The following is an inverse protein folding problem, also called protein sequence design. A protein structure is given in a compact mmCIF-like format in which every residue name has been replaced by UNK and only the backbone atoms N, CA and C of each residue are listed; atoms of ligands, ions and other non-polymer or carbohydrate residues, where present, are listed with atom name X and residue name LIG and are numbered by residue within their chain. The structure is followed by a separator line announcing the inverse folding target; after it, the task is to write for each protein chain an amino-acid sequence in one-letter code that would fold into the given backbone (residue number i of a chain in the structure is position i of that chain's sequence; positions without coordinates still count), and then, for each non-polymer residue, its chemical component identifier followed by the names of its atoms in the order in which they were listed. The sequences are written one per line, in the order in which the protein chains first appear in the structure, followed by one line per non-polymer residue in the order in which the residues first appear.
data_IF_577130687500
#
_entry.id   IF_577130687500
#
_cell.length_a   1.000
_cell.length_b   1.000
_cell.length_c   1.000
_cell.angle_alpha   90.00
_cell.angle_beta   90.00
_cell.angle_gamma   90.00
#
_symmetry.space_group_name_H-M   'P 1'
#
loop_
_entity.id
_entity.type
_entity.pdbx_description
1 polymer ?
#
# COMPACT_ATOMS: atom_id res chain seq x y z
N UNK A 1 6.52 58.53 -26.76
CA UNK A 1 6.86 57.46 -27.41
C UNK A 1 7.27 56.31 -26.44
N UNK A 2 5.52 55.04 -26.32
CA UNK A 2 5.71 54.07 -25.65
C UNK A 2 6.75 52.96 -25.78
N UNK A 3 7.82 52.94 -24.97
CA UNK A 3 8.72 51.78 -25.11
C UNK A 3 8.75 50.40 -25.61
N UNK A 4 8.83 50.39 -26.68
CA UNK A 4 8.99 48.97 -27.08
C UNK A 4 8.70 48.15 -26.17
N UNK A 5 8.34 46.74 -26.09
CA UNK A 5 9.20 45.45 -25.00
C UNK A 5 9.63 44.94 -25.68
N UNK A 6 10.28 44.05 -24.93
CA UNK A 6 10.88 42.79 -25.34
C UNK A 6 10.16 41.70 -26.27
N UNK A 7 11.23 41.28 -27.22
CA UNK A 7 10.45 40.33 -27.58
C UNK A 7 11.13 38.81 -26.48
N UNK A 8 9.52 38.43 -26.23
CA UNK A 8 9.36 37.60 -25.01
C UNK A 8 8.44 37.76 -23.81
N UNK A 9 8.52 39.47 -23.65
CA UNK A 9 7.46 39.72 -22.55
C UNK A 9 5.92 39.94 -22.43
N UNK A 10 5.67 39.52 -24.16
CA UNK A 10 3.99 39.34 -24.40
C UNK A 10 3.27 40.31 -24.22
N UNK A 11 2.39 40.03 -24.87
CA UNK A 11 1.24 41.13 -25.48
C UNK A 11 0.24 41.58 -24.20
N UNK A 12 0.08 42.90 -23.65
CA UNK A 12 -0.53 43.46 -23.03
C UNK A 12 -1.64 44.62 -24.12
N UNK A 13 -2.78 44.14 -23.63
CA UNK A 13 -3.62 45.12 -23.75
C UNK A 13 -5.03 45.65 -23.12
N UNK A 14 -5.79 46.44 -22.71
CA UNK A 14 -7.20 46.69 -22.18
C UNK A 14 -8.33 46.46 -22.82
N UNK A 15 -8.64 45.73 -22.25
CA UNK A 15 -10.17 45.47 -23.02
C UNK A 15 -11.65 46.62 -23.14
N UNK A 16 -12.22 46.42 -23.55
CA UNK A 16 -13.40 47.38 -23.55
C UNK A 16 -14.10 47.11 -21.77
N UNK A 17 -14.30 46.32 -21.25
CA UNK A 17 -14.77 45.58 -20.20
C UNK A 17 -14.12 46.20 -19.23
N UNK A 18 -12.82 47.12 -19.55
CA UNK A 18 -11.91 48.15 -18.53
C UNK A 18 -11.04 46.43 -17.68
N UNK A 19 -10.93 45.91 -18.00
CA UNK A 19 -10.25 44.59 -17.64
C UNK A 19 -8.97 44.51 -18.72
N UNK A 20 -7.51 44.27 -17.60
CA UNK A 20 -6.12 44.22 -18.32
C UNK A 20 -6.00 42.82 -18.84
N UNK A 21 -5.70 42.42 -20.26
CA UNK A 21 -5.40 41.36 -21.05
C UNK A 21 -3.50 40.99 -21.62
N UNK A 22 -3.23 40.03 -20.74
CA UNK A 22 -2.05 39.80 -21.05
C UNK A 22 -1.84 38.47 -22.00
N UNK A 23 -0.86 38.10 -22.80
CA UNK A 23 -0.59 37.02 -23.27
C UNK A 23 0.89 36.35 -24.15
N UNK A 24 0.58 35.17 -23.47
CA UNK A 24 2.59 34.71 -23.85
C UNK A 24 2.41 33.74 -25.04
N UNK A 25 3.25 33.27 -25.41
CA UNK A 25 3.13 31.60 -25.95
C UNK A 25 3.81 31.10 -25.20
N UNK A 26 3.33 29.65 -25.03
CA UNK A 26 3.42 28.77 -24.16
C UNK A 26 3.78 27.48 -24.75
N UNK A 27 4.19 27.20 -26.22
CA UNK A 27 3.95 26.24 -26.98
C UNK A 27 3.93 26.04 -28.36
N UNK A 28 3.79 25.43 -29.49
CA UNK A 28 3.14 25.94 -30.61
C UNK A 28 2.29 24.42 -31.46
N UNK A 29 1.41 24.35 -32.69
CA UNK A 29 0.28 23.44 -32.84
C UNK A 29 1.71 22.70 -33.85
N UNK A 30 0.90 21.55 -34.01
CA UNK A 30 1.73 20.56 -35.05
C UNK A 30 1.52 21.35 -36.29
N UNK A 31 0.87 22.20 -36.80
CA UNK A 31 0.86 23.52 -38.03
C UNK A 31 1.94 24.54 -37.51
N UNK A 32 2.47 24.93 -36.31
CA UNK A 32 3.25 25.88 -36.47
C UNK A 32 3.29 27.03 -35.61
N UNK A 33 1.38 26.98 -35.72
CA UNK A 33 0.62 27.98 -35.06
C UNK A 33 1.17 28.07 -33.62
N UNK A 34 1.24 29.47 -32.61
CA UNK A 34 1.59 29.59 -31.58
C UNK A 34 0.31 29.58 -30.94
N UNK A 35 0.71 28.68 -29.53
CA UNK A 35 -0.10 28.37 -28.67
C UNK A 35 -0.22 29.68 -27.43
N UNK A 36 -1.11 30.18 -27.00
CA UNK A 36 -1.17 31.20 -26.19
C UNK A 36 -1.99 30.96 -24.93
N UNK A 37 -1.43 31.32 -24.24
CA UNK A 37 -1.99 31.51 -22.43
C UNK A 37 -2.34 32.67 -22.31
N UNK A 38 -3.53 33.34 -22.12
CA UNK A 38 -4.38 34.57 -21.61
C UNK A 38 -4.41 34.85 -19.94
N UNK A 39 -4.21 35.87 -19.69
CA UNK A 39 -3.89 36.14 -18.12
C UNK A 39 -4.72 37.40 -18.18
N UNK A 40 -5.60 37.54 -17.15
CA UNK A 40 -6.94 38.67 -16.83
C UNK A 40 -6.67 39.46 -15.39
N UNK A 41 -5.49 40.49 -15.45
CA UNK A 41 -6.66 41.10 -14.30
C UNK A 41 -6.92 42.62 -14.42
N UNK A 42 -7.36 43.26 -13.18
CA UNK A 42 -8.64 44.43 -12.79
C UNK A 42 -7.45 45.69 -13.49
N UNK A 43 -5.76 45.65 -12.75
CA UNK A 43 -5.09 46.98 -12.76
C UNK A 43 -3.96 45.81 -13.93
N UNK A 44 -2.96 47.44 -14.31
CA UNK A 44 -1.92 46.70 -15.42
C UNK A 44 -0.63 46.23 -14.27
N UNK A 45 -0.52 46.76 -13.17
CA UNK A 45 0.52 46.64 -12.13
C UNK A 45 -0.08 45.27 -12.02
N UNK A 46 -1.12 44.63 -11.71
CA UNK A 46 -1.38 42.88 -11.46
C UNK A 46 -0.99 42.08 -12.49
N UNK A 47 -1.37 43.03 -13.45
CA UNK A 47 -1.45 42.00 -14.82
C UNK A 47 -0.18 41.48 -15.28
N UNK A 48 1.02 42.56 -14.83
CA UNK A 48 2.62 42.15 -15.52
C UNK A 48 3.09 41.50 -14.05
N UNK A 49 2.85 41.39 -12.74
CA UNK A 49 3.21 40.90 -12.04
C UNK A 49 2.74 39.07 -12.36
N UNK A 50 1.38 38.89 -12.26
CA UNK A 50 0.77 37.59 -13.53
C UNK A 50 1.51 37.33 -14.00
N UNK A 51 2.11 38.03 -15.23
CA UNK A 51 2.95 37.56 -16.48
C UNK A 51 3.89 37.27 -16.23
N UNK A 52 4.58 37.91 -15.31
CA UNK A 52 5.72 37.86 -15.25
C UNK A 52 6.31 36.21 -14.61
N UNK A 53 5.46 35.96 -13.55
CA UNK A 53 4.77 34.59 -13.18
C UNK A 53 4.80 33.52 -13.86
N UNK A 54 3.72 33.92 -14.65
CA UNK A 54 3.80 33.04 -16.24
C UNK A 54 4.61 32.82 -17.14
N UNK A 55 5.45 33.65 -17.14
CA UNK A 55 6.49 33.25 -18.31
C UNK A 55 8.11 32.79 -18.09
N UNK A 56 7.55 32.42 -16.40
CA UNK A 56 8.87 32.26 -15.35
C UNK A 56 8.25 30.52 -15.34
N UNK A 57 7.06 30.51 -15.33
CA UNK A 57 6.65 29.26 -15.27
C UNK A 57 6.56 28.27 -16.33
N UNK A 58 6.66 28.94 -17.95
CA UNK A 58 6.26 28.21 -18.96
C UNK A 58 7.84 28.65 -19.88
N UNK A 59 8.55 28.90 -18.72
CA UNK A 59 9.98 29.28 -19.60
C UNK A 59 11.30 27.86 -19.83
N UNK A 60 11.44 27.95 -20.89
CA UNK A 60 11.66 26.79 -21.58
C UNK A 60 11.11 25.66 -21.56
N UNK A 61 9.62 25.53 -21.59
CA UNK A 61 8.78 24.42 -21.55
C UNK A 61 8.28 24.87 -23.29
N UNK A 62 7.59 23.98 -23.99
CA UNK A 62 6.68 23.89 -25.25
C UNK A 62 5.75 23.16 -24.62
N UNK A 63 4.77 23.30 -24.30
CA UNK A 63 3.43 22.84 -23.93
C UNK A 63 3.07 22.22 -25.77
N UNK A 64 1.98 21.10 -25.75
CA UNK A 64 1.23 20.41 -26.70
C UNK A 64 -0.14 20.92 -26.81
N UNK A 65 -1.06 20.52 -27.91
CA UNK A 65 -2.31 21.24 -27.61
C UNK A 65 -3.36 20.50 -26.39
N UNK A 66 -2.64 19.50 -25.97
CA UNK A 66 -3.56 18.76 -25.40
C UNK A 66 -3.38 19.65 -23.73
N UNK A 67 -2.66 20.87 -23.71
CA UNK A 67 -2.64 21.27 -22.44
C UNK A 67 -4.10 21.71 -22.21
N UNK A 68 -5.10 21.83 -23.59
CA UNK A 68 -6.17 22.33 -23.10
C UNK A 68 -7.19 21.40 -22.85
N UNK A 69 -6.71 20.25 -22.86
CA UNK A 69 -7.79 19.29 -22.47
C UNK A 69 -8.01 19.25 -20.85
N UNK A 70 -9.43 18.68 -20.18
CA UNK A 70 -9.63 18.77 -19.06
C UNK A 70 -8.66 17.84 -18.21
N UNK A 71 -9.06 17.85 -16.45
CA UNK A 71 -7.90 17.26 -15.86
C UNK A 71 -8.95 15.46 -15.96
N UNK A 72 -10.31 15.88 -16.52
CA UNK A 72 -10.86 13.86 -16.69
C UNK A 72 -10.73 13.30 -17.82
N UNK A 73 -10.49 14.55 -19.25
CA UNK A 73 -9.76 13.95 -20.34
C UNK A 73 -8.00 13.41 -20.28
N UNK A 74 -7.57 14.34 -19.54
CA UNK A 74 -6.16 13.16 -18.94
C UNK A 74 -5.87 11.96 -18.13
N UNK A 75 -6.73 12.33 -17.75
CA UNK A 75 -6.82 10.98 -16.61
C UNK A 75 -7.29 10.03 -17.39
N UNK A 76 -8.61 9.89 -17.70
CA UNK A 76 -9.07 8.81 -19.13
C UNK A 76 -7.88 8.25 -19.71
N UNK A 77 -6.83 9.11 -20.40
CA UNK A 77 -6.38 8.60 -21.39
C UNK A 77 -4.83 8.24 -20.51
N UNK A 78 -4.39 8.97 -19.32
CA UNK A 78 -3.38 8.37 -18.70
C UNK A 78 -3.82 6.87 -18.30
N UNK A 79 -4.94 6.55 -17.82
CA UNK A 79 -5.11 5.17 -17.42
C UNK A 79 -4.93 4.12 -18.58
N UNK A 80 -5.35 4.52 -20.21
CA UNK A 80 -5.68 3.60 -21.17
C UNK A 80 -4.12 3.61 -21.77
N UNK A 81 -3.25 5.14 -21.93
CA UNK A 81 -2.27 5.05 -22.90
C UNK A 81 -1.08 4.87 -22.21
N UNK A 82 -0.64 5.30 -20.58
CA UNK A 82 0.13 5.13 -20.22
C UNK A 82 0.45 4.18 -18.76
N UNK A 83 -0.51 3.56 -18.15
CA UNK A 83 -1.30 2.41 -17.21
C UNK A 83 -1.28 0.88 -17.53
N UNK A 84 -2.58 1.26 -18.73
CA UNK A 84 -2.62 -0.11 -19.40
C UNK A 84 -1.52 -0.73 -19.86
N UNK A 85 -1.35 -2.65 -19.33
CA UNK A 85 -0.32 -2.91 -19.51
C UNK A 85 0.71 -2.92 -18.92
N UNK A 86 1.35 -1.49 -18.20
CA UNK A 86 2.52 -1.13 -17.58
C UNK A 86 2.20 -1.71 -15.89
N UNK A 87 0.98 -1.64 -15.65
CA UNK A 87 0.57 -1.59 -14.00
C UNK A 87 -0.05 -3.41 -13.91
N UNK A 88 -0.19 -3.86 -12.42
CA UNK A 88 -1.31 -4.93 -12.51
C UNK A 88 -2.65 -4.45 -12.27
N UNK A 89 -3.40 -5.72 -13.33
CA UNK A 89 -5.21 -5.59 -12.79
C UNK A 89 -5.23 -4.76 -12.02
N UNK A 90 -5.09 -5.05 -10.96
CA UNK A 90 -5.64 -4.56 -9.60
C UNK A 90 -5.42 -3.17 -8.99
N UNK A 91 -3.93 -3.00 -9.60
CA UNK A 91 -3.56 -1.66 -9.24
C UNK A 91 -4.26 -0.67 -10.23
N UNK A 92 -4.54 -1.28 -11.30
CA UNK A 92 -5.32 -0.36 -12.56
C UNK A 92 -6.54 -0.01 -12.13
N UNK A 93 -7.29 -1.07 -11.53
CA UNK A 93 -8.70 -1.03 -10.91
C UNK A 93 -8.79 0.08 -9.82
N UNK A 94 -7.67 -0.22 -8.79
CA UNK A 94 -7.31 1.05 -7.54
C UNK A 94 -7.57 2.51 -8.27
N UNK A 95 -6.40 2.71 -8.99
CA UNK A 95 -5.95 3.95 -9.88
C UNK A 95 -7.60 4.74 -10.55
N UNK A 96 -8.54 3.46 -11.36
CA UNK A 96 -9.45 3.85 -12.08
C UNK A 96 -10.94 4.14 -10.84
N UNK A 97 -10.91 3.60 -10.02
CA UNK A 97 -11.62 3.80 -8.58
C UNK A 97 -11.50 5.09 -7.83
N UNK A 98 -10.09 5.63 -7.77
CA UNK A 98 -9.62 6.75 -7.39
C UNK A 98 -10.06 7.79 -8.47
N UNK A 99 -9.65 7.51 -9.39
CA UNK A 99 -10.12 9.08 -10.10
C UNK A 99 -11.45 9.27 -10.65
N UNK A 100 -12.61 7.74 -10.64
CA UNK A 100 -13.65 7.89 -11.11
C UNK A 100 -14.54 8.21 -10.01
N UNK A 101 -14.01 7.86 -8.35
CA UNK A 101 -15.00 8.31 -7.45
C UNK A 101 -14.60 9.35 -6.65
N UNK A 102 -13.50 10.10 -6.33
CA UNK A 102 -13.05 10.97 -5.76
C UNK A 102 -12.06 12.46 -6.83
N UNK A 103 -11.28 12.28 -7.65
CA UNK A 103 -11.11 13.07 -8.26
C UNK A 103 -11.83 13.77 -9.45
N UNK A 104 -12.54 12.74 -10.10
CA UNK A 104 -13.30 13.35 -11.25
C UNK A 104 -14.36 14.45 -10.52
N UNK A 105 -14.98 13.68 -10.04
CA UNK A 105 -16.02 14.89 -9.37
C UNK A 105 -15.94 16.03 -8.85
N UNK A 106 -14.86 16.29 -8.25
CA UNK A 106 -14.85 17.60 -8.07
C UNK A 106 -13.41 18.48 -8.60
N UNK A 107 -12.63 17.61 -9.70
CA UNK A 107 -11.78 18.16 -10.23
C UNK A 107 -11.96 17.96 -11.73
N UNK A 108 -12.89 17.23 -12.06
CA UNK A 108 -12.62 16.29 -13.97
C UNK A 108 -12.84 17.40 -14.62
N UNK A 109 -13.57 18.27 -15.05
CA UNK A 109 -14.14 19.15 -15.61
C UNK A 109 -12.78 20.76 -15.74
N UNK A 110 -12.05 20.90 -14.74
CA UNK A 110 -11.11 22.08 -14.95
C UNK A 110 -10.09 21.38 -15.80
N UNK A 111 -9.43 22.79 -16.70
CA UNK A 111 -8.91 22.59 -17.83
C UNK A 111 -7.31 22.38 -16.94
N UNK A 112 -6.38 21.21 -17.19
CA UNK A 112 -5.33 20.47 -16.42
C UNK A 112 -4.51 22.13 -16.30
N UNK A 113 -4.26 22.86 -17.57
CA UNK A 113 -3.23 24.12 -17.30
C UNK A 113 -3.84 24.71 -16.11
N UNK A 114 -4.75 24.61 -15.92
CA UNK A 114 -5.33 25.47 -14.80
C UNK A 114 -5.58 25.10 -13.39
N UNK A 115 -5.15 23.85 -12.95
CA UNK A 115 -5.41 23.47 -11.94
C UNK A 115 -4.24 23.71 -11.24
N UNK A 116 -4.64 24.61 -9.71
CA UNK A 116 -3.62 24.70 -8.97
C UNK A 116 -3.40 24.06 -7.79
N UNK A 117 -2.49 24.12 -7.03
CA UNK A 117 -2.54 23.70 -5.34
C UNK A 117 -3.40 23.56 -4.73
N UNK A 118 -4.35 25.58 -4.52
CA UNK A 118 -5.21 25.27 -3.83
C UNK A 118 -6.45 24.53 -4.38
N UNK A 119 -6.75 24.20 -5.33
CA UNK A 119 -7.41 22.98 -5.81
C UNK A 119 -7.34 21.86 -5.14
N UNK A 120 -6.10 21.27 -5.45
CA UNK A 120 -5.70 19.86 -5.01
C UNK A 120 -6.35 20.03 -3.33
N UNK A 121 -5.56 20.84 -2.48
CA UNK A 121 -5.50 21.13 -0.90
C UNK A 121 -6.87 21.09 -0.51
N UNK A 122 -8.03 22.01 -1.26
CA UNK A 122 -9.61 21.99 -1.20
C UNK A 122 -10.09 20.35 -0.97
N UNK A 123 -9.77 19.55 -2.37
CA UNK A 123 -10.10 18.36 -2.06
C UNK A 123 -10.12 17.78 -1.47
N UNK A 124 -8.20 17.98 -0.92
CA UNK A 124 -8.38 16.57 0.40
C UNK A 124 -8.99 17.02 1.63
N UNK A 125 -9.48 18.91 1.52
CA UNK A 125 -10.30 18.93 2.74
C UNK A 125 -11.30 18.36 2.60
N UNK A 126 -12.36 18.19 1.90
CA UNK A 126 -13.12 17.74 1.17
C UNK A 126 -13.96 16.22 1.34
N UNK A 127 -12.86 15.70 0.90
CA UNK A 127 -12.36 13.89 0.76
C UNK A 127 -12.18 13.39 2.67
N UNK A 128 -11.82 14.13 3.36
CA UNK A 128 -11.76 14.28 4.81
C UNK A 128 -13.16 14.59 5.36
N UNK A 129 -14.17 15.41 4.82
CA UNK A 129 -14.95 15.83 5.58
C UNK A 129 -16.41 14.58 5.17
N UNK A 130 -16.31 14.85 3.35
CA UNK A 130 -17.57 14.37 2.96
C UNK A 130 -17.23 13.42 2.03
N UNK A 131 -16.01 12.82 2.01
CA UNK A 131 -15.23 11.80 0.86
C UNK A 131 -15.81 10.20 0.31
N UNK A 132 -16.51 9.74 1.59
CA UNK A 132 -17.57 8.36 1.68
C UNK A 132 -18.90 8.89 0.71
N UNK A 133 -18.47 7.80 0.16
CA UNK A 133 -19.46 7.32 -0.90
C UNK A 133 -21.25 6.88 -0.36
N UNK A 134 -20.59 6.09 0.44
CA UNK A 134 -21.75 5.31 1.90
C UNK A 134 -21.28 6.10 3.13
N UNK A 135 -22.36 6.15 3.65
CA UNK A 135 -21.54 6.38 5.52
C UNK A 135 -21.39 5.19 6.10
N UNK A 136 -19.96 5.15 6.81
CA UNK A 136 -19.93 4.34 8.13
C UNK A 136 -19.67 4.25 8.88
N UNK A 137 -20.66 3.57 10.12
CA UNK A 137 -21.38 3.85 11.40
C UNK A 137 -20.46 4.22 12.42
N UNK A 138 -19.26 5.04 12.51
CA UNK A 138 -18.24 5.39 13.15
C UNK A 138 -17.43 6.41 12.71
N UNK A 139 -17.19 6.68 10.97
CA UNK A 139 -16.38 6.92 10.64
C UNK A 139 -17.63 8.39 9.86
N UNK A 140 -18.83 7.95 9.45
CA UNK A 140 -19.70 8.87 8.76
C UNK A 140 -19.35 8.70 7.54
N UNK A 141 -19.11 10.44 6.93
CA UNK A 141 -18.53 10.34 5.29
C UNK A 141 -16.72 10.74 5.16
N UNK A 142 -16.27 10.69 6.27
CA UNK A 142 -14.86 10.78 6.46
C UNK A 142 -14.20 9.76 5.52
N UNK A 143 -13.08 10.38 4.65
CA UNK A 143 -12.22 9.44 4.39
C UNK A 143 -10.57 9.42 5.34
N UNK A 144 -10.55 8.60 5.47
CA UNK A 144 -9.01 7.78 6.18
C UNK A 144 -7.98 8.87 5.60
N UNK A 145 -7.35 9.12 6.83
CA UNK A 145 -6.22 9.56 5.93
C UNK A 145 -4.95 8.43 4.99
N UNK A 146 -5.06 7.77 5.00
CA UNK A 146 -4.34 6.97 4.27
C UNK A 146 -5.19 6.55 2.80
N UNK A 147 -6.37 6.67 2.63
CA UNK A 147 -7.25 6.43 1.67
C UNK A 147 -6.64 8.06 0.49
N UNK A 148 -7.15 9.33 1.39
CA UNK A 148 -6.38 10.82 0.80
C UNK A 148 -4.92 10.38 0.53
N UNK A 149 -4.42 10.19 1.14
CA UNK A 149 -2.81 9.56 0.54
C UNK A 149 -2.76 8.81 -0.70
N UNK A 150 -3.56 7.80 -0.92
CA UNK A 150 -3.63 7.00 -2.24
C UNK A 150 -4.10 8.16 -3.07
N UNK A 151 -5.00 8.08 -3.15
CA UNK A 151 -5.71 9.56 -4.02
C UNK A 151 -5.04 10.63 -4.07
N UNK A 152 -4.16 11.00 -3.32
CA UNK A 152 -2.87 12.40 -3.97
C UNK A 152 -1.86 11.44 -5.20
N UNK A 153 -1.56 9.83 -3.83
CA UNK A 153 -0.07 9.52 -4.94
C UNK A 153 -0.78 9.11 -6.39
N UNK A 154 -2.27 9.16 -6.71
CA UNK A 154 -2.41 8.60 -7.88
C UNK A 154 -2.70 9.93 -8.60
N UNK A 155 -3.07 10.68 -8.68
CA UNK A 155 -3.00 12.15 -9.07
C UNK A 155 -1.61 12.76 -8.88
N UNK A 156 -0.73 12.90 -8.27
CA UNK A 156 0.79 12.93 -8.50
C UNK A 156 1.22 12.33 -9.47
N UNK A 157 1.49 11.01 -9.63
CA UNK A 157 2.10 10.26 -10.76
C UNK A 157 0.71 10.30 -12.04
N UNK A 158 -0.09 11.07 -11.85
CA UNK A 158 -0.57 11.01 -13.37
C UNK A 158 -0.36 12.60 -13.83
N UNK A 159 -0.37 13.51 -12.59
CA UNK A 159 0.51 14.78 -13.25
C UNK A 159 1.41 14.51 -13.47
N UNK A 160 2.51 13.64 -13.00
CA UNK A 160 3.91 13.87 -13.14
C UNK A 160 4.19 13.47 -14.75
N UNK A 161 3.18 12.12 -14.93
CA UNK A 161 3.42 11.84 -16.57
C UNK A 161 2.81 12.83 -17.47
N UNK A 162 2.06 14.20 -16.83
CA UNK A 162 1.46 15.18 -17.92
C UNK A 162 2.66 15.98 -17.89
N UNK A 163 3.72 15.77 -16.74
CA UNK A 163 4.46 17.37 -16.99
C UNK A 163 5.54 16.52 -18.17
N UNK A 164 5.88 15.39 -17.96
CA UNK A 164 6.82 14.55 -18.98
C UNK A 164 6.27 14.56 -20.25
N UNK A 165 4.85 14.81 -20.66
CA UNK A 165 4.50 14.92 -22.34
C UNK A 165 4.38 15.78 -22.82
N UNK A 166 4.66 16.96 -21.54
CA UNK A 166 4.68 18.77 -21.68
C UNK A 166 3.14 19.04 -22.19
N UNK A 167 2.37 18.50 -21.35
CA UNK A 167 0.84 18.81 -20.85
C UNK A 167 0.99 20.05 -20.10
N UNK A 168 1.51 19.72 -19.25
CA UNK A 168 1.55 21.05 -17.92
C UNK A 168 3.19 21.27 -17.63
N UNK A 169 3.19 22.55 -17.57
CA UNK A 169 4.97 22.70 -17.02
C UNK A 169 4.96 22.49 -16.31
N UNK A 170 4.55 21.78 -14.93
CA UNK A 170 4.91 21.35 -13.33
C UNK A 170 3.44 21.23 -13.25
N UNK A 171 3.98 20.03 -11.84
CA UNK A 171 3.12 19.55 -11.11
C UNK A 171 2.34 20.20 -10.35
N UNK A 172 1.36 20.29 -9.52
CA UNK A 172 0.70 21.25 -8.86
C UNK A 172 0.24 20.54 -8.04
N UNK A 173 0.76 18.87 -7.64
CA UNK A 173 0.67 18.39 -6.42
C UNK A 173 2.25 18.87 -5.34
N UNK A 174 2.96 19.12 -6.07
CA UNK A 174 3.91 18.96 -5.30
C UNK A 174 4.23 20.54 -4.51
N UNK A 175 4.48 20.50 -3.38
CA UNK A 175 3.87 21.51 -2.34
C UNK A 175 2.69 21.64 -1.74
N UNK A 176 1.67 20.73 -2.25
CA UNK A 176 0.22 20.11 -1.03
C UNK A 176 0.76 19.01 -0.38
N UNK A 177 -0.04 19.85 0.60
CA UNK A 177 -0.02 18.88 2.32
C UNK A 177 -0.99 17.78 2.35
N UNK A 178 -0.63 16.73 1.34
CA UNK A 178 -0.96 15.48 2.04
C UNK A 178 -1.02 14.89 3.35
N UNK A 179 -2.64 14.19 3.56
CA UNK A 179 -2.66 14.16 5.13
C UNK A 179 -1.27 12.96 5.40
N UNK A 180 -1.05 13.16 6.73
CA UNK A 180 0.05 11.67 6.77
C UNK A 180 -0.74 10.54 7.74
N UNK A 181 -0.79 9.21 7.09
CA UNK A 181 -1.59 8.29 7.40
C UNK A 181 -0.77 7.76 9.18
N UNK A 182 -1.48 8.04 10.03
CA UNK A 182 -1.55 7.47 11.59
C UNK A 182 -1.59 6.10 11.28
N UNK A 183 -0.64 5.04 11.44
CA UNK A 183 -0.58 3.74 11.57
C UNK A 183 -0.79 3.29 13.06
N UNK A 184 -2.14 2.66 13.33
CA UNK A 184 -2.14 1.61 14.77
C UNK A 184 -1.68 1.02 14.58
N UNK A 185 -1.01 0.68 15.73
CA UNK A 185 -0.18 -0.90 16.12
C UNK A 185 -1.62 -2.23 15.62
N UNK A 186 -0.58 -2.61 14.79
CA UNK A 186 -1.30 -4.05 14.03
C UNK A 186 -2.29 -4.92 15.27
N UNK A 187 -3.31 -5.27 15.38
CA UNK A 187 -3.38 -6.21 16.69
C UNK A 187 -3.25 -7.53 15.88
N UNK A 188 -2.38 -7.81 17.04
CA UNK A 188 -2.09 -9.68 16.84
C UNK A 188 -3.04 -10.44 17.93
N UNK A 189 -3.17 -11.61 17.72
CA UNK A 189 -3.91 -12.39 18.65
C UNK A 189 -2.79 -13.07 19.80
N UNK A 190 -2.99 -12.75 21.03
CA UNK A 190 -2.01 -13.14 21.94
C UNK A 190 -2.02 -14.55 22.29
N UNK A 191 -0.94 -15.19 23.07
CA UNK A 191 -1.12 -16.91 23.29
C UNK A 191 -2.57 -16.91 24.01
N UNK A 192 -3.01 -17.13 24.73
CA UNK A 192 -4.54 -17.39 25.36
C UNK A 192 -5.45 -17.12 24.54
N UNK A 193 -5.48 -16.07 23.66
CA UNK A 193 -6.96 -15.41 22.31
C UNK A 193 -6.26 -16.99 21.32
N UNK A 194 -4.86 -16.74 20.88
CA UNK A 194 -4.73 -17.77 19.73
C UNK A 194 -5.13 -19.75 20.53
N UNK A 195 -5.10 -19.83 21.44
CA UNK A 195 -5.44 -21.27 22.04
C UNK A 195 -6.95 -21.35 22.30
N UNK A 196 -7.89 -20.48 22.33
CA UNK A 196 -9.15 -20.17 22.16
C UNK A 196 -9.92 -20.28 20.93
N UNK A 197 -8.52 -19.59 19.98
CA UNK A 197 -8.90 -19.73 18.51
C UNK A 197 -9.15 -20.92 18.01
N UNK A 198 -8.06 -21.61 18.16
CA UNK A 198 -7.40 -22.86 17.75
C UNK A 198 -8.32 -23.40 18.43
N UNK A 199 -9.06 -23.79 19.82
CA UNK A 199 -9.71 -24.60 20.17
C UNK A 199 -11.26 -24.78 19.65
N UNK A 200 -11.98 -23.91 19.30
CA UNK A 200 -12.84 -23.19 18.09
C UNK A 200 -12.57 -23.68 16.88
N UNK A 201 -11.48 -23.49 16.67
CA UNK A 201 -10.86 -24.10 14.74
C UNK A 201 -11.17 -25.33 14.59
N UNK A 202 -10.58 -26.40 15.98
CA UNK A 202 -10.55 -27.72 15.88
C UNK A 202 -11.70 -28.53 16.25
N UNK A 203 -12.96 -27.80 16.29
CA UNK A 203 -14.44 -28.43 15.99
C UNK A 203 -14.75 -28.40 14.39
N UNK A 204 -14.50 -27.00 13.93
CA UNK A 204 -14.54 -27.01 12.64
C UNK A 204 -14.34 -28.00 11.55
N UNK A 205 -14.79 -29.31 11.44
CA UNK A 205 -14.65 -30.42 9.87
C UNK A 205 -14.47 -30.19 8.59
N UNK A 206 -14.35 -28.55 8.28
CA UNK A 206 -14.61 -28.31 7.22
C UNK A 206 -13.11 -27.21 6.96
N UNK A 207 -12.86 -26.31 7.86
CA UNK A 207 -12.19 -25.50 7.79
C UNK A 207 -11.07 -25.59 8.67
N UNK A 208 -10.59 -26.62 9.57
CA UNK A 208 -9.70 -26.62 10.73
C UNK A 208 -8.22 -27.06 10.21
N UNK A 209 -8.07 -27.50 8.89
CA UNK A 209 -7.14 -27.87 8.65
C UNK A 209 -6.10 -26.85 7.33
N UNK A 210 -7.37 -26.04 6.89
CA UNK A 210 -6.96 -24.52 5.95
C UNK A 210 -6.61 -23.47 7.35
N UNK A 211 -7.37 -23.41 8.61
CA UNK A 211 -6.43 -22.49 9.81
C UNK A 211 -5.68 -23.09 10.04
N UNK A 212 -5.52 -24.08 10.74
CA UNK A 212 -4.28 -24.48 11.27
C UNK A 212 -2.88 -24.09 10.06
N UNK A 213 -2.86 -24.70 8.66
CA UNK A 213 -1.76 -24.37 7.63
C UNK A 213 -1.29 -23.33 7.61
N UNK A 214 -2.60 -22.18 8.39
CA UNK A 214 -2.43 -20.51 7.46
C UNK A 214 -1.65 -20.75 8.92
N UNK A 215 -1.97 -20.61 10.06
CA UNK A 215 -1.55 -20.61 11.61
C UNK A 215 0.05 -21.04 11.75
N UNK A 216 0.59 -21.85 11.37
CA UNK A 216 1.41 -22.23 11.64
C UNK A 216 2.54 -22.22 10.26
N UNK A 217 2.29 -21.86 8.64
CA UNK A 217 2.98 -21.17 7.82
C UNK A 217 2.92 -19.95 7.89
N UNK A 218 2.16 -19.17 7.98
CA UNK A 218 1.73 -17.20 7.64
C UNK A 218 1.49 -16.67 6.61
N UNK A 219 1.10 -17.82 5.50
CA UNK A 219 0.67 -17.66 4.23
C UNK A 219 -0.22 -16.19 3.86
N UNK A 220 0.35 -15.65 3.08
CA UNK A 220 -0.80 -14.57 2.27
C UNK A 220 -2.23 -15.48 2.26
N UNK A 221 -3.26 -14.66 2.43
CA UNK A 221 -4.80 -15.25 1.67
C UNK A 221 -4.41 -15.71 0.76
N UNK A 222 -4.26 -15.06 -0.08
CA UNK A 222 -4.54 -15.87 -2.11
C UNK A 222 -3.27 -16.61 -2.26
N UNK A 223 -2.46 -16.80 -0.97
CA UNK A 223 -1.16 -17.63 -1.29
C UNK A 223 -1.76 -19.54 -0.65
N UNK A 224 -2.52 -19.19 0.20
CA UNK A 224 -3.25 -20.26 0.91
C UNK A 224 -4.29 -20.91 -0.37
N UNK A 225 -4.90 -20.49 -0.44
CA UNK A 225 -5.99 -20.30 -1.29
C UNK A 225 -5.60 -21.23 -2.29
N UNK A 226 -4.73 -20.38 -3.26
CA UNK A 226 -4.08 -21.19 -4.68
C UNK A 226 -2.88 -22.29 -4.55
N UNK A 227 -3.06 -22.58 -3.47
CA UNK A 227 -2.30 -23.76 -3.22
C UNK A 227 -2.74 -25.31 -4.26
N UNK A 228 -2.06 -26.05 -4.59
CA UNK A 228 -2.53 -27.02 -5.10
C UNK A 228 -1.04 -28.39 -4.66
N UNK A 229 -1.48 -29.44 -5.24
CA UNK A 229 -1.28 -30.72 -4.57
C UNK A 229 0.48 -30.83 -5.25
N UNK A 230 0.72 -30.10 -6.53
CA UNK A 230 1.57 -30.43 -7.40
C UNK A 230 2.75 -29.49 -6.72
N UNK A 231 2.51 -28.13 -5.79
CA UNK A 231 3.25 -27.70 -4.90
C UNK A 231 3.81 -28.61 -3.43
N UNK A 232 3.07 -29.70 -3.10
CA UNK A 232 3.50 -30.19 -1.78
C UNK A 232 4.68 -31.58 -1.89
N UNK A 233 5.49 -31.53 -1.96
CA UNK A 233 6.42 -32.61 -1.66
C UNK A 233 5.91 -33.20 0.07
N UNK A 234 5.30 -34.34 -0.26
CA UNK A 234 4.91 -34.85 1.36
C UNK A 234 6.36 -35.70 1.91
N UNK A 235 7.41 -35.89 1.03
CA UNK A 235 8.63 -37.36 1.56
C UNK A 235 9.61 -35.49 1.77
N UNK A 236 9.39 -34.51 1.32
CA UNK A 236 10.82 -33.90 2.04
C UNK A 236 10.24 -32.93 3.27
N UNK A 237 8.77 -32.55 3.11
CA UNK A 237 8.05 -31.83 3.98
C UNK A 237 8.30 -30.63 3.46
N UNK A 238 8.31 -30.46 2.12
CA UNK A 238 8.28 -28.88 1.27
C UNK A 238 7.01 -28.10 0.70
N UNK A 239 7.16 -27.25 0.75
CA UNK A 239 5.81 -26.58 0.03
C UNK A 239 6.39 -25.14 -0.38
N UNK A 240 5.92 -25.33 -2.21
CA UNK A 240 6.41 -24.55 -2.38
C UNK A 240 5.42 -23.09 -3.36
N UNK A 241 5.31 -21.81 -2.89
CA UNK A 241 4.51 -21.11 -2.85
C UNK A 241 4.85 -20.37 -4.27
N UNK A 242 4.25 -20.45 -5.27
CA UNK A 242 4.42 -19.59 -6.38
C UNK A 242 3.30 -19.18 -7.08
N UNK A 243 2.04 -19.27 -6.62
CA UNK A 243 0.70 -18.55 -7.34
C UNK A 243 -0.06 -17.88 -5.77
N UNK A 244 -1.16 -16.72 -6.53
CA UNK A 244 -1.51 -16.23 -5.54
C UNK A 244 -3.44 -15.99 -6.14
N UNK A 245 -4.13 -16.47 -5.49
CA UNK A 245 -5.73 -16.26 -6.05
C UNK A 245 -5.80 -14.45 -5.45
N UNK A 246 -6.79 -13.99 -6.47
CA UNK A 246 -7.77 -12.83 -6.67
C UNK A 246 -8.94 -13.41 -6.30
N UNK A 247 -9.69 -12.91 -5.71
CA UNK A 247 -10.83 -12.92 -5.72
C UNK A 247 -11.58 -11.67 -6.43
N UNK A 248 -12.37 -12.01 -7.53
CA UNK A 248 -13.26 -10.73 -8.41
C UNK A 248 -14.54 -10.73 -8.25
N UNK A 249 -15.13 -9.99 -8.75
CA UNK A 249 -16.51 -9.96 -8.78
C UNK A 249 -17.41 -11.04 -8.98
N UNK A 250 -18.59 -11.25 -8.54
CA UNK A 250 -19.67 -12.63 -8.63
C UNK A 250 -18.95 -13.75 -8.30
N UNK A 251 -17.75 -14.49 -7.67
CA UNK A 251 -17.01 -15.30 -7.32
C UNK A 251 -16.32 -15.54 -8.05
N UNK A 252 -16.24 -14.87 -9.08
CA UNK A 252 -14.90 -15.25 -9.83
C UNK A 252 -13.40 -15.04 -9.47
N UNK A 253 -12.24 -15.57 -9.67
CA UNK A 253 -11.27 -15.43 -9.38
C UNK A 253 -9.99 -15.47 -10.58
N UNK A 254 -8.85 -14.84 -10.57
CA UNK A 254 -7.70 -14.83 -11.29
C UNK A 254 -6.49 -15.74 -10.10
N UNK A 255 -6.15 -16.49 -10.84
CA UNK A 255 -4.73 -17.26 -10.31
C UNK A 255 -3.71 -16.42 -11.11
N UNK A 256 -2.54 -15.39 -9.93
CA UNK A 256 -1.61 -14.46 -10.61
C UNK A 256 -0.25 -15.25 -10.04
N UNK A 257 0.77 -15.47 -10.93
CA UNK A 257 2.11 -15.61 -10.20
C UNK A 257 1.92 -14.41 -9.08
N UNK A 258 3.08 -15.03 -8.03
CA UNK A 258 3.77 -13.91 -6.59
C UNK A 258 4.26 -12.90 -7.12
N UNK A 259 3.51 -11.84 -6.00
CA UNK A 259 3.57 -10.62 -6.72
C UNK A 259 5.24 -9.91 -6.74
N UNK A 260 6.18 -10.47 -5.96
CA UNK A 260 7.86 -10.65 -6.85
C UNK A 260 8.29 -11.92 -6.92
N UNK A 261 9.75 -12.38 -7.53
CA UNK A 261 10.26 -13.21 -7.69
C UNK A 261 10.65 -13.83 -6.17
N UNK A 262 11.05 -13.22 -5.16
CA UNK A 262 10.91 -13.53 -3.74
C UNK A 262 9.91 -13.71 -3.08
N UNK A 263 8.35 -13.49 -3.75
CA UNK A 263 6.77 -14.08 -3.38
C UNK A 263 7.42 -16.20 -3.99
N UNK A 264 8.13 -16.12 -4.56
CA UNK A 264 7.87 -17.62 -5.33
C UNK A 264 8.96 -18.19 -4.36
N UNK A 265 8.78 -19.07 -3.32
CA UNK A 265 9.96 -19.42 -2.16
C UNK A 265 9.41 -20.80 -1.88
N UNK A 266 10.49 -21.48 -1.71
CA UNK A 266 9.97 -23.11 -0.82
C UNK A 266 10.09 -22.87 0.51
N UNK A 267 9.00 -23.38 1.67
CA UNK A 267 8.90 -23.45 2.77
C UNK A 267 9.51 -24.84 3.27
N UNK A 268 9.93 -24.99 4.26
CA UNK A 268 9.86 -26.12 5.04
C UNK A 268 8.84 -25.90 6.29
N UNK A 269 8.17 -26.94 6.34
CA UNK A 269 6.77 -27.10 6.67
C UNK A 269 7.12 -27.84 8.06
N UNK A 270 6.47 -27.65 9.58
CA UNK A 270 6.26 -28.02 10.64
C UNK A 270 5.98 -29.80 10.52
N UNK A 271 6.54 -30.51 11.58
CA UNK A 271 6.18 -32.13 10.82
C UNK A 271 4.46 -32.15 11.14
N UNK A 272 3.37 -31.60 12.22
CA UNK A 272 1.99 -31.59 12.03
C UNK A 272 1.19 -30.85 11.01
N UNK A 273 2.17 -30.06 10.19
CA UNK A 273 1.54 -29.56 8.91
C UNK A 273 1.88 -30.86 7.48
N UNK A 274 2.91 -31.22 7.38
CA UNK A 274 3.12 -31.96 6.51
C UNK A 274 2.30 -33.33 6.56
N UNK A 275 2.20 -33.57 8.05
CA UNK A 275 1.16 -35.30 8.53
C UNK A 275 -0.69 -34.46 8.16
N UNK A 276 -1.14 -33.21 8.37
CA UNK A 276 -2.01 -32.64 7.87
C UNK A 276 -2.10 -32.49 6.50
N UNK A 277 -1.64 -32.70 5.70
CA UNK A 277 -1.65 -32.49 4.07
C UNK A 277 -0.96 -33.75 3.42
N UNK A 278 -0.48 -34.37 3.87
CA UNK A 278 -0.71 -35.85 3.53
C UNK A 278 -1.88 -36.42 4.02
N UNK A 279 -2.57 -36.70 5.03
CA UNK A 279 -3.83 -36.84 5.19
C UNK A 279 -4.91 -36.57 4.49
N UNK A 280 -4.94 -35.33 3.91
CA UNK A 280 -6.04 -34.56 3.07
C UNK A 280 -5.25 -35.42 1.61
N UNK A 281 -4.28 -35.63 1.07
CA UNK A 281 -3.60 -35.59 0.20
C UNK A 281 -4.43 -37.17 -0.79
N UNK A 282 -4.74 -38.11 0.54
CA UNK A 282 -5.07 -39.14 0.25
C UNK A 282 -7.08 -39.28 -0.17
N UNK A 283 -7.14 -38.46 0.14
CA UNK A 283 -8.78 -38.10 -0.60
C UNK A 283 -9.28 -36.99 -1.05
N UNK A 284 -8.24 -36.49 -2.09
CA UNK A 284 -8.43 -35.53 -3.06
C UNK A 284 -8.68 -36.02 -4.31
N UNK A 285 -10.05 -35.05 -4.54
CA UNK A 285 -10.39 -34.72 -5.57
C UNK A 285 -10.69 -33.90 -6.51
N UNK A 286 -9.79 -33.03 -5.95
CA UNK A 286 -9.16 -32.19 -6.90
C UNK A 286 -7.25 -31.57 -6.96
N UNK A 287 -7.29 -30.62 -7.81
CA UNK A 287 -5.80 -30.19 -7.62
C UNK A 287 -5.18 -29.57 -6.77
N UNK A 288 -6.30 -28.80 -6.11
CA UNK A 288 -6.44 -27.92 -5.23
C UNK A 288 -5.99 -28.36 -3.82
N UNK A 289 -5.07 -28.02 -2.74
CA UNK A 289 -5.06 -28.36 -1.36
C UNK A 289 -5.94 -28.45 -0.62
N UNK A 290 -6.73 -26.90 -1.12
CA UNK A 290 -8.29 -26.31 -0.27
C UNK A 290 -9.00 -26.26 -1.26
N UNK A 291 -10.06 -26.87 -1.63
CA UNK A 291 -11.08 -26.72 -2.38
C UNK A 291 -11.89 -25.95 -2.14
N UNK A 292 -13.15 -25.15 -2.89
CA UNK A 292 -14.40 -24.71 -2.11
C UNK A 292 -15.41 -26.32 -1.82
N UNK A 293 -15.72 -25.81 -0.87
CA UNK A 293 -16.74 -26.67 -0.24
C UNK A 293 -17.71 -26.95 -0.78
N UNK A 294 -18.22 -26.50 -1.68
CA UNK A 294 -19.27 -26.90 -2.61
C UNK A 294 -19.21 -26.93 -3.94
N UNK A 295 -18.26 -26.10 -4.53
CA UNK A 295 -17.58 -27.00 -5.68
C UNK A 295 -15.82 -27.15 -5.76
N UNK A 296 -15.93 -27.92 -5.34
CA UNK A 296 -14.62 -29.02 -5.44
C UNK A 296 -13.24 -28.75 -6.68
N UNK A 297 -13.96 -28.77 -7.78
CA UNK A 297 -13.45 -28.02 -9.10
C UNK A 297 -12.28 -27.06 -8.64
N UNK A 298 -13.00 -25.97 -8.31
CA UNK A 298 -12.70 -24.75 -7.84
C UNK A 298 -11.73 -24.67 -6.39
N UNK A 299 -10.71 -23.62 -6.41
CA UNK A 299 -10.33 -23.01 -5.19
C UNK A 299 -11.50 -22.35 -4.37
N UNK A 300 -10.67 -22.48 -3.09
CA UNK A 300 -11.61 -21.91 -1.98
C UNK A 300 -11.24 -20.33 -2.36
N UNK A 301 -12.60 -19.65 -2.47
CA UNK A 301 -12.60 -17.96 -2.58
C UNK A 301 -12.04 -17.50 -1.02
N UNK A 302 -10.78 -16.89 -1.21
CA UNK A 302 -10.54 -16.14 -0.36
C UNK A 302 -11.46 -15.24 0.22
N UNK A 303 -12.34 -14.88 -0.40
CA UNK A 303 -13.75 -13.86 0.76
C UNK A 303 -14.42 -15.01 1.41
N UNK A 304 -14.72 -15.68 1.25
CA UNK A 304 -15.24 -16.86 1.96
C UNK A 304 -14.44 -17.51 2.82
N UNK A 305 -12.80 -17.74 2.89
CA UNK A 305 -11.87 -17.69 4.22
C UNK A 305 -11.72 -16.90 4.87
N UNK A 306 -11.91 -15.40 4.78
CA UNK A 306 -12.19 -14.38 5.56
C UNK A 306 -13.51 -14.59 6.00
N UNK A 307 -14.90 -14.50 5.17
CA UNK A 307 -16.14 -14.26 5.91
C UNK A 307 -15.86 -15.56 7.30
N UNK A 308 -15.64 -16.59 6.92
CA UNK A 308 -15.25 -17.99 7.99
C UNK A 308 -14.66 -17.60 9.11
N UNK A 309 -13.37 -17.38 8.63
CA UNK A 309 -12.44 -16.56 9.72
C UNK A 309 -13.02 -15.81 10.97
N UNK A 310 -14.02 -14.71 10.14
CA UNK A 310 -14.85 -13.89 11.21
C UNK A 310 -16.28 -15.08 12.24
N UNK A 311 -16.47 -15.52 11.54
CA UNK A 311 -17.47 -16.45 12.65
C UNK A 311 -16.66 -17.37 13.64
N UNK A 312 -15.64 -17.91 12.77
CA UNK A 312 -14.84 -18.65 14.30
C UNK A 312 -14.15 -17.26 15.03
N UNK A 313 -13.51 -16.36 14.96
CA UNK A 313 -13.75 -14.86 16.08
C UNK A 313 -14.77 -15.25 16.81
N UNK A 314 -15.66 -15.23 16.25
CA UNK A 314 -17.21 -14.52 17.26
C UNK A 314 -17.52 -15.60 17.93
N UNK A 315 -17.49 -16.90 17.48
CA UNK A 315 -17.29 -18.10 18.30
C UNK A 315 -16.29 -18.44 19.35
N UNK A 316 -15.33 -17.99 19.05
CA UNK A 316 -14.61 -17.99 20.56
C UNK A 316 -14.53 -16.81 21.19
N UNK A 317 -15.60 -16.21 21.11
CA UNK A 317 -15.59 -14.62 21.93
C UNK A 317 -14.45 -13.44 21.37
N UNK A 318 -13.55 -13.46 20.14
CA UNK A 318 -12.53 -12.67 20.63
C UNK A 318 -12.78 -11.51 19.22
N UNK A 319 -12.22 -10.45 19.58
CA UNK A 319 -12.49 -9.52 18.47
C UNK A 319 -12.15 -9.67 16.75
N UNK A 320 -12.72 -8.80 16.26
CA UNK A 320 -12.80 -9.07 14.58
C UNK A 320 -11.30 -8.41 14.41
N UNK A 321 -10.55 -8.91 13.67
CA UNK A 321 -9.34 -8.92 13.25
C UNK A 321 -9.28 -9.59 11.61
N UNK A 322 -8.60 -8.50 10.60
CA UNK A 322 -8.19 -9.16 9.17
C UNK A 322 -7.62 -9.93 8.92
N UNK A 323 -7.79 -10.84 8.20
CA UNK A 323 -7.04 -12.16 7.73
C UNK A 323 -5.28 -12.10 7.92
N UNK A 324 -4.88 -10.79 6.97
CA UNK A 324 -3.57 -10.50 6.84
C UNK A 324 -2.83 -10.57 8.48
N UNK A 325 -3.81 -10.21 10.04
CA UNK A 325 -3.57 -10.30 11.55
C UNK A 325 -3.09 -11.33 11.29
N UNK A 326 -3.43 -12.44 11.21
CA UNK A 326 -3.08 -14.30 11.34
C UNK A 326 -1.85 -14.35 11.02
N UNK A 327 -1.69 -13.70 10.39
CA UNK A 327 0.24 -13.77 9.20
C UNK A 327 1.01 -12.83 10.60
N UNK A 328 0.53 -11.98 11.06
CA UNK A 328 1.28 -10.75 12.13
C UNK A 328 1.13 -11.86 13.29
N UNK A 329 0.12 -12.31 13.51
CA UNK A 329 0.30 -13.12 14.97
C UNK A 329 1.47 -14.43 14.63
N UNK A 330 1.37 -15.02 13.92
CA UNK A 330 2.34 -16.45 13.02
C UNK A 330 4.06 -15.76 13.67
N UNK A 331 4.08 -14.22 12.54
CA UNK A 331 5.33 -14.09 12.49
C UNK A 331 5.69 -13.33 14.07
N UNK A 332 4.81 -12.76 14.72
CA UNK A 332 5.17 -11.91 16.53
C UNK A 332 5.61 -13.22 17.08
N UNK A 333 4.91 -14.48 17.16
CA UNK A 333 5.37 -15.65 17.96
C UNK A 333 6.53 -16.17 17.91
N UNK A 334 6.50 -16.39 16.30
CA UNK A 334 7.88 -16.79 15.98
C UNK A 334 9.17 -16.31 16.15
N UNK A 335 9.50 -14.69 16.03
CA UNK A 335 10.50 -13.95 16.43
C UNK A 335 10.22 -14.18 17.97
N UNK A 336 9.01 -14.26 18.74
CA UNK A 336 9.66 -14.19 20.20
C UNK A 336 10.16 -16.05 20.87
N UNK A 337 9.85 -16.92 20.02
CA UNK A 337 10.31 -18.02 20.21
C UNK A 337 11.89 -17.97 19.81
N UNK A 338 12.05 -16.92 19.09
CA UNK A 338 13.58 -17.15 18.80
C UNK A 338 14.18 -17.68 17.43
N UNK A 339 13.00 -17.42 16.51
CA UNK A 339 13.29 -17.38 15.01
C UNK A 339 14.00 -15.95 14.30
N UNK A 340 14.96 -16.05 13.86
CA UNK A 340 15.65 -14.87 13.50
C UNK A 340 14.98 -13.95 12.45
N UNK A 341 15.14 -12.67 12.69
CA UNK A 341 14.18 -11.97 11.37
C UNK A 341 14.77 -12.12 9.98
N UNK A 342 15.75 -12.71 9.69
CA UNK A 342 16.12 -12.84 8.11
C UNK A 342 15.08 -14.14 7.33
N UNK A 343 15.25 -15.69 8.77
CA UNK A 343 14.85 -16.84 8.14
C UNK A 343 13.47 -16.42 8.08
N UNK A 344 12.76 -15.70 9.09
CA UNK A 344 11.54 -15.48 8.88
C UNK A 344 11.01 -14.43 8.06
N UNK A 345 11.73 -14.04 7.56
CA UNK A 345 11.36 -12.98 6.51
C UNK A 345 11.38 -13.51 4.85
N UNK A 346 12.45 -14.70 4.82
CA UNK A 346 12.28 -15.95 4.07
C UNK A 346 10.99 -16.62 3.66
N UNK A 347 10.84 -17.36 4.64
CA UNK A 347 9.31 -18.21 5.48
C UNK A 347 8.08 -17.23 4.51
N UNK A 348 8.27 -15.91 5.52
CA UNK A 348 7.08 -15.10 5.11
C UNK A 348 7.25 -14.26 3.34
N UNK A 349 8.31 -14.47 2.37
CA UNK A 349 8.04 -13.67 1.60
C UNK A 349 8.11 -12.37 1.24
N UNK A 350 8.94 -11.96 2.28
CA UNK A 350 9.40 -10.41 2.23
C UNK A 350 10.09 -9.75 1.46
N UNK A 351 10.49 -8.58 0.32
CA UNK A 351 11.23 -8.30 -0.32
C UNK A 351 12.10 -7.55 0.46
N UNK A 352 12.35 -7.10 1.95
CA UNK A 352 13.36 -6.91 2.71
C UNK A 352 12.85 -6.86 4.45
N UNK A 353 14.14 -7.39 4.63
CA UNK A 353 13.74 -7.77 6.23
C UNK A 353 13.83 -6.95 7.19
N UNK A 354 14.07 -5.39 7.22
CA UNK A 354 13.51 -4.33 7.30
C UNK A 354 12.09 -4.49 8.35
N UNK A 355 11.53 -4.96 7.18
CA UNK A 355 9.94 -4.79 6.96
C UNK A 355 9.31 -5.56 8.00
N UNK A 356 10.18 -6.42 8.38
CA UNK A 356 9.73 -7.78 9.52
C UNK A 356 9.94 -7.01 10.37
N UNK A 357 11.26 -6.19 10.57
CA UNK A 357 11.79 -5.39 11.99
C UNK A 357 10.94 -4.41 12.15
N UNK A 358 10.61 -3.53 11.57
CA UNK A 358 9.99 -2.51 11.36
C UNK A 358 8.41 -2.61 12.20
N UNK A 359 7.54 -4.07 11.70
CA UNK A 359 6.36 -4.29 11.58
C UNK A 359 6.32 -4.75 13.00
N UNK A 360 7.79 -5.72 13.65
CA UNK A 360 7.50 -6.57 14.74
C UNK A 360 8.35 -5.74 16.20
N UNK A 361 8.67 -4.36 16.12
CA UNK A 361 9.80 -4.05 16.60
C UNK A 361 9.02 -3.66 18.00
N UNK A 362 7.96 -3.63 18.43
CA UNK A 362 6.95 -4.09 19.68
C UNK A 362 7.14 -4.76 20.18
N UNK A 363 7.87 -5.93 19.84
CA UNK A 363 8.21 -7.29 20.71
C UNK A 363 9.46 -6.92 21.86
N UNK A 364 10.29 -6.07 21.86
CA UNK A 364 11.42 -5.91 22.18
C UNK A 364 11.95 -6.14 23.45
N UNK A 365 11.16 -6.05 24.58
CA UNK A 365 11.19 -6.40 25.82
C UNK A 365 11.69 -8.00 26.04
N UNK A 366 10.72 -8.61 25.66
CA UNK A 366 11.09 -10.37 25.49
C UNK A 366 12.02 -10.45 24.94
N UNK A 367 12.19 -10.06 23.56
CA UNK A 367 13.33 -10.75 22.87
C UNK A 367 14.91 -9.98 23.56
N UNK A 368 14.87 -8.92 24.09
CA UNK A 368 15.60 -8.60 24.92
C UNK A 368 16.34 -9.20 26.20
N UNK A 369 15.29 -9.86 26.95
CA UNK A 369 15.34 -10.92 27.82
C UNK A 369 15.82 -12.08 27.16
N UNK A 370 15.76 -12.48 26.35
CA UNK A 370 15.94 -13.82 25.61
C UNK A 370 17.38 -13.69 25.21
N UNK A 371 17.77 -12.22 24.49
CA UNK A 371 19.23 -12.47 24.27
C UNK A 371 20.06 -12.19 25.20
N UNK A 372 19.99 -11.65 26.54
CA UNK A 372 20.48 -11.26 27.40
C UNK A 372 21.02 -12.96 28.54
N UNK A 373 19.91 -13.73 27.87
CA UNK A 373 19.86 -15.23 28.83
C UNK A 373 21.22 -15.90 27.88
N UNK A 374 20.98 -15.72 26.56
CA UNK A 374 21.50 -16.84 25.67
C UNK A 374 23.09 -15.83 25.55
N UNK A 375 23.47 -14.53 25.82
CA UNK A 375 24.69 -13.71 25.71
C UNK A 375 25.34 -14.20 26.95
N UNK A 376 25.00 -14.12 28.23
CA UNK A 376 24.83 -14.59 29.69
C UNK A 376 25.75 -16.24 29.53
N UNK A 377 24.48 -17.11 28.89
CA UNK A 377 25.33 -18.56 29.09
C UNK A 377 26.13 -18.14 28.25
N UNK A 378 26.49 -18.12 27.19
CA UNK A 378 27.71 -18.10 26.02
C UNK A 378 28.28 -17.47 26.76
N UNK A 379 28.61 -16.13 27.78
CA UNK A 379 29.64 -15.90 28.62
C UNK A 379 30.17 -16.58 29.64
N UNK A 380 29.41 -17.12 30.12
CA UNK A 380 29.65 -18.31 31.20
C UNK A 380 30.18 -19.40 30.54
N UNK A 381 29.76 -20.40 29.34
CA UNK A 381 30.81 -21.04 29.01
C UNK A 381 32.37 -20.90 28.63
N UNK A 382 32.48 -19.31 28.31
CA UNK A 382 33.68 -18.95 27.23
C UNK A 382 34.81 -18.73 28.80
N UNK A 383 34.13 -18.04 29.75
CA UNK A 383 34.75 -17.81 30.83
C UNK A 383 34.48 -19.14 32.43
N UNK A 384 33.83 -20.21 31.73
CA UNK A 384 34.08 -21.21 33.37
C UNK A 384 33.51 -20.56 33.87
N UNK A 385 32.57 -19.75 34.59
CA UNK A 385 31.98 -19.36 35.51
C UNK A 385 31.16 -17.94 35.39
N UNK A 386 30.38 -18.01 36.35
CA UNK A 386 29.34 -16.45 36.41
C UNK A 386 30.06 -15.50 37.10
N UNK A 387 29.49 -14.51 36.19
CA UNK A 387 30.67 -13.06 36.43
C UNK A 387 29.39 -12.57 37.41
N UNK A 388 30.18 -12.33 38.35
CA UNK A 388 29.70 -11.78 39.71
C UNK A 388 29.71 -9.93 39.65
N UNK A 389 28.96 -9.33 39.85
CA UNK A 389 28.52 -8.05 39.78
C UNK A 389 30.04 -7.63 40.47
N UNK A 390 30.64 -5.79 40.28
CA UNK A 390 32.16 -5.69 40.69
C UNK A 390 31.54 -5.26 41.75
N UNK A 391 32.15 -5.63 42.95
CA UNK A 391 31.86 -4.84 44.85
C UNK A 391 33.15 -4.14 44.51
N UNK A 392 32.46 -2.88 44.95
CA UNK A 392 33.23 -2.10 45.44
C UNK A 392 34.56 -2.28 46.66
N UNK A 393 35.55 -2.37 46.22
CA UNK A 393 36.44 -2.37 46.99
C UNK A 393 36.43 -1.82 48.28
N UNK A 394 36.22 -2.48 49.74
CA UNK A 394 36.07 -1.23 51.19
C UNK A 394 37.49 -0.58 50.81
N UNK A 395 37.73 0.77 50.72
CA UNK A 395 38.29 1.21 51.58
C UNK A 395 39.28 1.18 52.61
N UNK A 396 40.63 0.76 52.48
CA UNK A 396 41.39 0.41 53.72
C UNK A 396 40.40 1.52 54.63
N UNK A 397 40.33 1.60 56.06
CA UNK A 397 40.37 2.55 56.92
C UNK A 397 41.43 2.97 57.18
N UNK A 398 41.47 4.26 57.41
CA UNK A 398 43.20 5.03 57.65
C UNK A 398 42.99 5.01 59.25
N UNK A 399 43.56 4.26 60.02
CA UNK A 399 43.33 4.13 61.43
C UNK A 399 44.21 5.60 61.76
N UNK A 400 43.97 6.37 62.86
CA UNK A 400 43.76 7.30 63.32
C UNK A 400 45.47 8.27 63.38
#
# INVERSE_FOLDING_TARGET
MAKRRSAGDGMVRRRDDGRWEGRIVIGHRENGEPLFRHVYAKTQKALLDKLHQNIECYRDVELTEDSRMTLGQWLDRWLTEYKAGTVRPGTLEGYRRYIEYYIKPQLGDKQISLLSQQDIQRMYRRLKTEGRIHEHPEMGHQLSDSMVRHIHSTLHAALKDAVQAHVIPRNPTEGTTAPKPNYKPKRILTRAELDDFLTVVEQDEVWRDFFQTELMTGLRRGEICGLQWSDFDGNAGTLKVCRTLHSQRKGEYTVGETKTNQGMRTIILPHSVTEILRRRKVDAISQWIFPDPVKPEDPVDPNAAYRHMKTLLQRAGLPSIRFHDLRHTFATHALTSGVDAKTLSGILGHTNASFTLDTYTHVTSDMQKQACGIVGGFMEDIFGKELKPWQESEKPETEP
#
